data_IF_563022306025
#
_entry.id   IF_563022306025
#
_cell.length_a   1.000
_cell.length_b   1.000
_cell.length_c   1.000
_cell.angle_alpha   90.00
_cell.angle_beta   90.00
_cell.angle_gamma   90.00
#
_symmetry.space_group_name_H-M   'P 1'
#
loop_
_entity.id
_entity.type
_entity.pdbx_description
1 polymer ?
#
# COMPACT_ATOMS: atom_id res chain seq x y z
N UNK A 1 23.56 -36.02 -63.20
CA UNK A 1 22.76 -35.24 -62.72
C UNK A 1 23.22 -35.21 -61.34
N UNK A 2 23.66 -33.74 -60.41
CA UNK A 2 23.91 -33.66 -59.17
C UNK A 2 25.15 -34.46 -58.96
N UNK A 3 26.16 -33.09 -59.29
CA UNK A 3 26.78 -32.07 -58.11
C UNK A 3 27.71 -32.86 -57.11
N UNK A 4 28.91 -33.16 -56.88
CA UNK A 4 29.95 -32.24 -56.76
C UNK A 4 29.94 -31.26 -56.12
N UNK A 5 30.61 -31.07 -54.72
CA UNK A 5 32.21 -30.94 -54.68
C UNK A 5 32.38 -31.49 -52.91
N UNK A 6 33.67 -32.20 -52.57
CA UNK A 6 35.21 -31.94 -52.84
C UNK A 6 35.31 -30.80 -52.29
N UNK A 7 36.24 -30.57 -50.75
CA UNK A 7 37.46 -29.75 -50.13
C UNK A 7 37.38 -30.08 -48.61
N UNK A 8 38.03 -30.94 -48.02
CA UNK A 8 39.62 -31.15 -47.82
C UNK A 8 40.05 -29.82 -46.77
N UNK A 9 40.71 -29.97 -46.06
CA UNK A 9 41.35 -29.19 -44.69
C UNK A 9 41.81 -28.00 -45.25
N UNK A 10 42.00 -27.07 -44.43
CA UNK A 10 43.42 -26.26 -43.39
C UNK A 10 42.77 -25.73 -42.11
N UNK A 11 43.62 -26.27 -41.21
CA UNK A 11 43.62 -25.85 -40.19
C UNK A 11 44.77 -24.46 -40.13
N UNK A 12 44.29 -23.41 -39.53
CA UNK A 12 44.96 -22.24 -38.99
C UNK A 12 44.34 -21.56 -37.50
N UNK A 13 44.80 -21.85 -36.53
CA UNK A 13 44.58 -21.23 -35.08
C UNK A 13 44.85 -19.75 -35.01
N UNK A 14 44.29 -19.15 -34.52
CA UNK A 14 44.35 -18.11 -33.67
C UNK A 14 44.11 -18.33 -32.22
N UNK A 15 45.12 -17.88 -31.68
CA UNK A 15 45.13 -17.81 -29.78
C UNK A 15 43.51 -16.64 -29.34
N UNK A 16 43.26 -16.63 -28.39
CA UNK A 16 42.86 -15.45 -27.86
C UNK A 16 42.55 -16.20 -26.55
N UNK A 17 43.45 -14.88 -25.61
CA UNK A 17 43.64 -14.90 -24.38
C UNK A 17 42.43 -14.96 -23.49
N UNK A 18 43.05 -16.06 -22.37
CA UNK A 18 42.04 -16.33 -21.19
C UNK A 18 42.38 -15.17 -20.47
N UNK A 19 41.48 -13.51 -20.74
CA UNK A 19 41.10 -13.17 -19.57
C UNK A 19 40.16 -13.36 -18.32
N UNK A 20 40.36 -13.69 -16.98
CA UNK A 20 39.93 -14.54 -16.32
C UNK A 20 39.64 -13.16 -15.53
N UNK A 21 38.22 -12.13 -16.05
CA UNK A 21 37.93 -11.37 -15.01
C UNK A 21 36.26 -12.35 -13.90
N UNK A 22 36.49 -11.49 -12.99
CA UNK A 22 35.42 -12.24 -11.82
C UNK A 22 33.98 -12.09 -11.99
N UNK A 23 33.28 -12.44 -12.26
CA UNK A 23 31.60 -12.57 -12.32
C UNK A 23 31.19 -12.41 -10.95
N UNK A 24 30.81 -11.14 -10.57
CA UNK A 24 30.15 -10.58 -9.80
C UNK A 24 29.15 -10.93 -10.12
N UNK A 25 28.54 -12.09 -9.82
CA UNK A 25 26.91 -11.96 -10.23
C UNK A 25 25.96 -10.93 -9.41
N UNK A 26 25.66 -9.44 -10.19
CA UNK A 26 24.88 -8.96 -9.51
C UNK A 26 23.59 -9.62 -9.82
N UNK A 27 23.18 -10.02 -8.86
CA UNK A 27 21.86 -10.51 -8.83
C UNK A 27 20.67 -9.36 -9.26
N UNK A 28 19.88 -9.61 -10.87
CA UNK A 28 19.53 -8.65 -11.31
C UNK A 28 18.12 -8.35 -9.96
N UNK A 29 18.19 -7.55 -9.02
CA UNK A 29 16.81 -6.93 -8.87
C UNK A 29 15.91 -6.48 -9.60
N UNK A 30 14.65 -6.92 -9.75
CA UNK A 30 13.47 -6.39 -10.94
C UNK A 30 13.70 -5.13 -10.30
N UNK A 31 13.43 -4.54 -12.19
CA UNK A 31 13.59 -3.41 -12.83
C UNK A 31 12.38 -2.42 -11.71
N UNK A 32 13.05 -1.65 -10.99
CA UNK A 32 12.79 -0.74 -10.09
C UNK A 32 11.76 0.33 -11.50
N UNK A 33 10.56 -0.14 -11.61
CA UNK A 33 9.95 0.20 -12.54
C UNK A 33 9.64 1.37 -12.65
N UNK A 34 9.92 2.46 -12.90
CA UNK A 34 9.06 3.67 -13.13
C UNK A 34 8.71 4.76 -12.42
N UNK A 35 9.02 5.79 -12.92
CA UNK A 35 8.86 7.18 -11.96
C UNK A 35 7.93 7.20 -11.25
N UNK A 36 8.02 7.63 -9.91
CA UNK A 36 7.06 8.24 -8.99
C UNK A 36 5.99 9.56 -9.66
N UNK A 37 4.98 8.64 -10.73
CA UNK A 37 4.08 9.09 -10.90
C UNK A 37 3.13 9.98 -9.85
N UNK A 38 2.99 11.00 -10.34
CA UNK A 38 2.72 12.27 -9.10
C UNK A 38 1.11 12.13 -8.25
N UNK A 39 0.86 10.53 -7.68
CA UNK A 39 -0.14 10.14 -7.47
C UNK A 39 -0.06 10.31 -5.32
N UNK A 40 -1.35 10.84 -4.85
CA UNK A 40 -1.43 10.75 -3.09
C UNK A 40 -1.28 9.12 -2.78
N UNK A 41 -0.80 9.28 -1.63
CA UNK A 41 -0.22 7.52 -1.27
C UNK A 41 -0.53 7.95 0.01
N UNK A 42 -1.55 7.00 0.82
CA UNK A 42 -1.67 6.59 1.98
C UNK A 42 -0.80 5.00 2.44
N UNK A 43 -0.01 5.34 3.19
CA UNK A 43 0.37 3.83 4.36
C UNK A 43 -0.01 4.00 5.30
N UNK A 44 -0.72 3.09 5.90
CA UNK A 44 -1.23 2.57 7.32
C UNK A 44 0.21 1.61 7.56
N UNK A 45 0.83 1.12 8.47
CA UNK A 45 1.65 0.25 8.89
C UNK A 45 0.65 -0.33 10.13
N UNK A 46 0.63 -1.90 9.85
CA UNK A 46 -0.50 -2.28 10.82
C UNK A 46 0.01 -3.53 10.95
N UNK A 47 0.25 -4.04 12.08
CA UNK A 47 -0.04 -6.05 12.40
C UNK A 47 -1.30 -6.00 12.34
N UNK A 48 -1.72 -7.00 11.32
CA UNK A 48 -2.80 -7.79 10.40
C UNK A 48 -2.47 -9.53 11.09
N UNK A 49 -2.99 -10.00 12.09
CA UNK A 49 -2.82 -11.07 11.71
C UNK A 49 -3.77 -12.30 11.50
N UNK A 50 -4.83 -11.63 10.43
CA UNK A 50 -5.57 -12.88 9.38
C UNK A 50 -5.03 -12.36 8.24
N UNK A 51 -5.79 -13.23 7.22
CA UNK A 51 -5.72 -12.74 5.65
C UNK A 51 -6.62 -11.82 5.73
N UNK A 52 -7.12 -10.39 4.84
CA UNK A 52 -8.13 -9.34 4.38
C UNK A 52 -7.51 -8.96 3.76
N UNK A 53 -9.30 -7.94 3.00
CA UNK A 53 -9.00 -6.96 2.35
C UNK A 53 -9.47 -5.38 3.00
N UNK A 54 -8.48 -4.62 2.52
CA UNK A 54 -8.72 -3.34 3.36
C UNK A 54 -9.01 -2.65 1.90
N UNK A 55 -9.73 -1.50 2.42
CA UNK A 55 -10.59 -0.41 1.07
C UNK A 55 -10.41 0.79 1.66
N UNK A 56 -9.88 1.64 0.97
CA UNK A 56 -9.63 3.22 1.05
C UNK A 56 -10.41 4.23 0.20
N UNK A 57 -11.15 4.90 0.77
CA UNK A 57 -12.25 5.11 -0.13
C UNK A 57 -11.81 7.06 0.13
N UNK A 58 -11.71 7.79 -0.97
CA UNK A 58 -11.71 9.24 -0.92
C UNK A 58 -12.88 10.09 -1.94
N UNK A 59 -12.87 11.45 -0.97
CA UNK A 59 -13.73 11.87 -1.73
C UNK A 59 -13.06 13.63 -1.78
N UNK A 60 -13.43 14.27 -2.98
CA UNK A 60 -13.02 15.44 -3.42
C UNK A 60 -14.17 16.53 -3.01
N UNK A 61 -15.03 16.35 -2.72
CA UNK A 61 -16.03 16.74 -2.11
C UNK A 61 -15.92 17.23 -0.40
N UNK A 62 -17.25 17.94 -0.01
CA UNK A 62 -17.74 18.08 1.60
C UNK A 62 -17.31 16.55 1.93
N UNK A 63 -17.45 16.53 3.57
CA UNK A 63 -17.20 15.77 4.44
C UNK A 63 -18.57 14.59 4.53
N UNK A 64 -19.75 15.62 4.32
CA UNK A 64 -20.90 14.80 4.40
C UNK A 64 -21.68 14.18 2.96
N UNK A 65 -21.11 13.92 2.47
CA UNK A 65 -21.12 13.89 0.66
C UNK A 65 -20.62 12.20 1.05
N UNK A 66 -22.02 11.24 0.55
CA UNK A 66 -21.48 9.97 0.48
C UNK A 66 -20.23 8.80 -0.28
N UNK A 67 -19.61 8.58 0.09
CA UNK A 67 -18.51 7.99 -0.29
C UNK A 67 -18.97 7.03 -1.80
N UNK A 68 -18.07 7.39 -2.69
CA UNK A 68 -18.99 6.36 -3.77
C UNK A 68 -17.75 5.18 -4.49
N UNK A 69 -17.84 4.03 -4.75
CA UNK A 69 -17.35 2.94 -4.56
C UNK A 69 -16.50 3.06 -5.80
N UNK A 70 -16.78 3.84 -7.01
CA UNK A 70 -15.52 4.16 -8.13
C UNK A 70 -14.57 5.40 -7.37
N UNK A 71 -14.77 5.63 -6.42
CA UNK A 71 -13.60 6.54 -5.52
C UNK A 71 -13.46 5.76 -4.59
N UNK A 72 -12.61 4.56 -5.21
CA UNK A 72 -11.86 4.01 -3.87
C UNK A 72 -11.06 2.61 -4.36
N UNK A 73 -10.22 2.35 -3.61
CA UNK A 73 -8.50 1.73 -3.87
C UNK A 73 -8.61 0.43 -2.22
N UNK A 74 -8.75 -0.88 -3.57
CA UNK A 74 -8.77 -1.98 -2.53
C UNK A 74 -7.08 -2.76 -2.42
N UNK A 75 -6.87 -3.06 -1.40
CA UNK A 75 -5.58 -3.87 -0.77
C UNK A 75 -5.51 -5.12 -0.22
N UNK A 76 -5.22 -6.29 -0.65
CA UNK A 76 -5.35 -7.57 -0.01
C UNK A 76 -3.81 -7.31 0.94
N UNK A 77 -4.26 -7.80 2.07
CA UNK A 77 -3.55 -7.94 3.57
C UNK A 77 -3.27 -9.04 4.30
N UNK A 78 -2.01 -9.39 4.03
CA UNK A 78 -1.48 -11.05 4.19
C UNK A 78 -1.27 -10.89 5.66
N UNK A 79 -1.95 -12.36 6.23
CA UNK A 79 -2.06 -12.12 8.03
C UNK A 79 0.21 -12.11 8.43
N UNK A 80 0.38 -11.32 8.84
CA UNK A 80 1.44 -11.12 9.73
C UNK A 80 1.23 -11.17 11.08
N UNK A 81 2.76 -11.15 12.25
CA UNK A 81 2.61 -11.04 13.39
C UNK A 81 3.83 -9.90 13.76
N UNK A 82 4.41 -9.62 12.43
CA UNK A 82 4.60 -8.55 12.60
C UNK A 82 4.27 -7.32 11.60
N UNK A 83 4.57 -5.96 12.52
CA UNK A 83 4.56 -4.97 11.21
C UNK A 83 4.47 -4.90 9.85
N UNK A 84 3.32 -4.47 9.06
CA UNK A 84 3.55 -4.84 7.51
C UNK A 84 2.94 -3.50 7.04
N UNK A 85 3.51 -2.63 6.06
CA UNK A 85 3.22 -1.55 5.10
C UNK A 85 2.03 -1.47 4.35
N UNK A 86 0.68 -1.40 4.29
CA UNK A 86 -0.87 -1.40 3.56
C UNK A 86 -0.44 -0.04 2.71
N UNK A 87 -0.05 -0.20 1.29
CA UNK A 87 -0.08 0.76 0.64
C UNK A 87 -1.44 1.17 0.14
N UNK A 88 -2.07 2.11 -0.46
CA UNK A 88 -3.45 2.70 -0.83
C UNK A 88 -2.08 3.92 -1.69
N UNK A 89 -2.51 3.55 -3.30
CA UNK A 89 -2.33 4.62 -4.34
C UNK A 89 -3.14 4.76 -4.58
N UNK A 90 -3.99 6.37 -4.89
CA UNK A 90 -4.75 6.79 -5.39
C UNK A 90 -4.60 7.35 -6.95
N UNK A 91 -5.97 7.11 -7.83
CA UNK A 91 -5.76 7.50 -8.89
C UNK A 91 -4.55 9.07 -9.72
N UNK A 92 -3.73 8.81 -10.21
CA UNK A 92 -3.34 9.82 -11.52
C UNK A 92 -4.20 11.28 -11.12
N UNK A 93 -3.73 12.48 -10.27
CA UNK A 93 -4.48 13.74 -10.39
C UNK A 93 -5.49 13.77 -9.21
N UNK A 94 -5.77 12.44 -8.85
CA UNK A 94 -6.74 12.77 -7.38
C UNK A 94 -6.14 13.08 -5.88
N UNK A 95 -6.59 14.04 -5.92
CA UNK A 95 -6.45 14.45 -4.59
C UNK A 95 -7.83 14.99 -3.63
N UNK A 96 -7.71 14.09 -2.66
CA UNK A 96 -8.29 13.54 -1.39
C UNK A 96 -8.77 15.04 -0.12
N UNK A 97 -9.91 14.89 -0.60
CA UNK A 97 -10.41 16.43 0.52
C UNK A 97 -10.36 15.28 2.30
N UNK A 98 -11.17 14.24 2.28
CA UNK A 98 -11.54 13.37 2.99
C UNK A 98 -11.18 11.96 2.45
N UNK A 99 -11.04 11.04 3.59
CA UNK A 99 -10.59 9.59 3.16
C UNK A 99 -11.75 8.69 4.47
N UNK A 100 -12.18 7.89 4.10
CA UNK A 100 -12.11 6.26 5.03
C UNK A 100 -11.45 5.20 4.50
N UNK A 101 -11.05 4.35 5.63
CA UNK A 101 -10.20 3.18 5.98
C UNK A 101 -11.34 2.28 5.92
N UNK A 102 -11.36 1.58 5.54
CA UNK A 102 -12.41 0.03 5.87
C UNK A 102 -11.23 -1.17 6.38
N UNK A 103 -11.61 -1.32 7.53
CA UNK A 103 -10.58 -2.00 7.95
C UNK A 103 -10.47 -4.08 7.83
N UNK A 104 -11.76 -4.74 7.21
CA UNK A 104 -11.18 -5.57 6.38
C UNK A 104 -12.71 -5.77 6.06
N UNK A 105 -13.23 -6.94 5.22
CA UNK A 105 -14.13 -7.81 4.80
C UNK A 105 -14.32 -9.16 5.73
N UNK A 106 -12.89 -9.92 6.15
CA UNK A 106 -12.81 -10.59 6.69
C UNK A 106 -13.56 -10.70 8.76
N UNK A 107 -15.07 -11.00 8.69
CA UNK A 107 -15.46 -11.16 10.20
C UNK A 107 -14.78 -12.21 11.16
N UNK A 108 -13.60 -12.73 10.63
CA UNK A 108 -12.46 -13.57 12.00
C UNK A 108 -11.45 -12.91 12.10
N UNK A 109 -11.66 -11.52 11.44
CA UNK A 109 -10.22 -10.50 11.77
C UNK A 109 -10.08 -10.33 13.34
N UNK A 110 -9.18 -10.41 13.93
CA UNK A 110 -8.31 -10.63 14.59
C UNK A 110 -8.38 -9.03 15.42
N UNK A 111 -7.89 -7.93 16.40
CA UNK A 111 -6.94 -7.71 16.93
C UNK A 111 -5.86 -6.53 15.93
N UNK A 112 -6.27 -5.84 15.84
CA UNK A 112 -5.28 -5.21 14.76
C UNK A 112 -4.23 -4.06 14.99
N UNK A 113 -3.10 -3.70 15.34
CA UNK A 113 -2.39 -2.56 16.18
C UNK A 113 -1.67 -1.63 14.43
N UNK A 114 -2.10 -0.73 15.09
CA UNK A 114 -1.97 0.49 14.41
C UNK A 114 -0.92 1.16 14.49
N UNK A 115 0.51 0.78 13.91
CA UNK A 115 1.51 1.53 14.49
C UNK A 115 1.86 2.73 13.49
N UNK A 116 1.75 3.08 12.53
CA UNK A 116 1.86 4.44 11.98
C UNK A 116 0.62 4.60 10.43
N UNK A 117 0.51 5.77 10.25
CA UNK A 117 -0.48 6.22 9.28
C UNK A 117 0.39 7.42 8.50
N UNK A 118 0.77 7.34 6.97
CA UNK A 118 1.75 8.29 6.64
C UNK A 118 0.72 8.76 5.42
N UNK A 119 0.88 9.93 5.19
CA UNK A 119 0.42 10.87 3.69
C UNK A 119 1.61 10.97 2.88
N UNK A 120 1.60 11.00 1.41
CA UNK A 120 2.67 11.17 0.41
C UNK A 120 2.08 12.17 -0.46
N UNK A 121 2.94 13.02 -0.48
CA UNK A 121 2.48 13.50 -2.23
C UNK A 121 3.84 14.33 -2.60
N UNK A 122 4.29 14.18 -4.01
CA UNK A 122 5.68 14.96 -4.01
C UNK A 122 6.60 14.39 -2.95
N UNK A 123 7.18 15.57 -2.84
CA UNK A 123 8.45 15.92 -1.69
C UNK A 123 8.05 16.15 -0.01
N UNK A 124 6.47 15.81 -0.18
CA UNK A 124 5.54 16.41 1.25
C UNK A 124 5.20 15.51 1.40
N UNK A 125 5.11 14.96 3.41
CA UNK A 125 4.50 13.98 4.17
C UNK A 125 4.26 14.27 5.05
N UNK A 126 3.16 13.74 5.77
CA UNK A 126 2.44 13.91 6.86
C UNK A 126 2.74 12.29 8.12
N UNK A 127 2.64 12.08 8.95
CA UNK A 127 2.83 11.05 9.55
C UNK A 127 2.45 11.32 10.77
N UNK A 128 0.84 10.02 10.93
CA UNK A 128 0.66 10.02 12.50
C UNK A 128 0.88 8.48 13.17
N UNK A 129 1.94 8.89 14.19
CA UNK A 129 2.31 7.44 14.78
C UNK A 129 1.42 6.83 16.13
N UNK A 130 0.88 5.58 16.15
CA UNK A 130 0.13 4.72 16.85
C UNK A 130 -1.04 5.77 17.58
N UNK A 131 -0.89 5.60 18.78
CA UNK A 131 -2.52 6.13 19.10
C UNK A 131 -2.79 7.83 18.61
N UNK A 132 -1.79 8.27 18.16
CA UNK A 132 -1.55 9.86 17.10
C UNK A 132 -2.83 9.38 15.90
N UNK A 133 -3.07 8.52 15.68
CA UNK A 133 -3.75 7.84 14.03
C UNK A 133 -5.63 8.44 14.94
N UNK A 134 -5.73 8.60 16.42
CA UNK A 134 -7.02 8.49 16.90
C UNK A 134 -7.13 10.28 17.01
N UNK A 135 -6.40 11.00 16.66
CA UNK A 135 -6.66 12.47 16.45
C UNK A 135 -7.45 13.06 14.93
N UNK A 136 -7.00 11.86 13.93
CA UNK A 136 -7.29 12.05 12.93
C UNK A 136 -8.87 11.62 12.56
N UNK A 137 -9.15 10.32 13.09
CA UNK A 137 -9.85 9.29 12.75
C UNK A 137 -10.79 9.12 13.79
N UNK A 138 -12.44 8.81 13.33
CA UNK A 138 -13.52 8.51 14.03
C UNK A 138 -13.61 6.78 13.32
N UNK A 139 -13.87 6.17 14.67
CA UNK A 139 -14.25 4.60 14.45
C UNK A 139 -15.81 4.58 13.86
N UNK A 140 -16.44 3.93 12.98
CA UNK A 140 -17.96 3.56 13.23
C UNK A 140 -18.42 2.39 14.13
N UNK A 141 -19.11 2.27 14.59
CA UNK A 141 -19.84 0.79 15.66
C UNK A 141 -19.87 -0.52 15.30
N UNK A 142 -18.57 -0.63 14.30
CA UNK A 142 -18.12 -1.99 13.94
C UNK A 142 -16.55 -2.07 14.69
N UNK A 143 -15.88 -1.00 15.27
CA UNK A 143 -14.63 -0.86 15.44
C UNK A 143 -15.09 -0.67 17.24
N UNK A 144 -13.98 -1.54 17.71
CA UNK A 144 -14.08 -1.15 18.96
C UNK A 144 -12.51 -0.77 19.37
N UNK A 145 -12.00 0.48 20.27
CA UNK A 145 -10.62 0.69 20.51
C UNK A 145 -10.53 -0.07 21.87
N UNK A 146 -9.33 -1.35 22.09
CA UNK A 146 -9.50 -1.83 23.16
C UNK A 146 -8.26 -1.45 23.92
N UNK A 147 -7.62 -0.78 23.42
CA UNK A 147 -5.98 -0.16 24.23
C UNK A 147 -5.27 1.16 22.94
N UNK A 148 -6.50 2.24 23.70
CA UNK A 148 -5.90 3.51 22.74
C UNK A 148 -4.43 3.89 23.09
N UNK A 149 -3.85 3.78 23.60
CA UNK A 149 -2.70 4.40 24.23
C UNK A 149 -1.42 3.01 23.05
N UNK A 150 -1.93 2.20 22.95
CA UNK A 150 -1.30 1.25 21.85
C UNK A 150 -1.70 1.12 20.27
N UNK A 151 -3.06 1.90 20.91
CA UNK A 151 -3.60 1.35 18.83
C UNK A 151 -4.24 0.62 18.56
N UNK A 152 -4.43 -0.87 19.74
CA UNK A 152 -5.18 -1.73 19.44
C UNK A 152 -6.74 -1.53 19.48
N UNK A 153 -7.53 -1.88 18.27
CA UNK A 153 -9.01 -2.05 17.47
C UNK A 153 -8.98 -3.28 17.59
N UNK A 154 -10.51 -3.37 17.52
CA UNK A 154 -11.14 -4.70 17.10
C UNK A 154 -12.32 -4.54 16.46
N UNK A 155 -12.16 -5.00 15.12
CA UNK A 155 -13.72 -4.84 13.93
C UNK A 155 -14.25 -6.13 14.92
N UNK A 156 -15.85 -5.71 14.55
CA UNK A 156 -17.15 -6.18 15.68
C UNK A 156 -18.11 -6.49 14.96
N UNK A 157 -19.30 -7.03 15.13
CA UNK A 157 -20.57 -6.76 14.44
C UNK A 157 -20.85 -5.76 15.04
N UNK A 158 -22.04 -4.47 14.50
CA UNK A 158 -22.84 -3.94 15.24
C UNK A 158 -23.43 -4.59 15.83
N UNK A 159 -24.05 -3.69 16.52
CA UNK A 159 -26.09 -4.32 17.28
C UNK A 159 -27.04 -4.62 16.33
N UNK A 160 -27.19 -4.49 15.07
CA UNK A 160 -28.01 -4.80 14.11
C UNK A 160 -27.30 -6.44 13.31
N UNK A 161 -25.98 -6.24 13.84
CA UNK A 161 -25.24 -7.56 13.06
C UNK A 161 -24.76 -7.23 11.80
N UNK A 162 -24.55 -6.13 11.33
CA UNK A 162 -23.71 -5.58 10.51
C UNK A 162 -22.02 -5.83 10.62
N UNK A 163 -21.43 -5.95 9.70
CA UNK A 163 -19.53 -6.26 9.63
C UNK A 163 -19.54 -4.94 8.64
N UNK A 164 -19.20 -4.04 9.39
CA UNK A 164 -18.58 -3.11 8.11
C UNK A 164 -17.60 -1.89 9.19
N UNK A 165 -16.42 -2.73 9.31
CA UNK A 165 -14.93 -1.87 10.56
C UNK A 165 -14.78 -0.57 9.01
N UNK A 166 -15.05 0.33 9.66
CA UNK A 166 -14.39 1.66 9.31
C UNK A 166 -14.06 2.95 10.23
N UNK A 167 -13.20 3.37 9.88
CA UNK A 167 -12.92 4.87 10.06
C UNK A 167 -12.44 5.73 8.94
N UNK A 168 -13.79 7.12 10.06
CA UNK A 168 -13.88 8.14 8.61
C UNK A 168 -12.59 9.45 9.16
N UNK A 169 -12.15 9.99 8.10
CA UNK A 169 -11.07 11.41 8.16
C UNK A 169 -11.83 12.25 9.00
N UNK A 170 -11.43 12.86 10.15
CA UNK A 170 -11.87 14.24 10.21
C UNK A 170 -11.05 15.36 9.44
N UNK A 171 -11.85 16.69 10.28
CA UNK A 171 -10.95 17.75 9.78
C UNK A 171 -9.63 17.86 10.49
N UNK A 172 -9.49 17.59 11.36
CA UNK A 172 -7.90 17.74 11.52
C UNK A 172 -6.99 16.94 10.46
N UNK A 173 -7.21 15.68 9.77
CA UNK A 173 -6.86 15.27 9.06
C UNK A 173 -6.65 16.35 7.30
N UNK A 174 -7.89 16.42 7.04
CA UNK A 174 -8.49 17.50 6.15
C UNK A 174 -7.45 18.70 5.81
N UNK A 175 -6.94 19.02 6.86
CA UNK A 175 -6.37 20.39 7.13
C UNK A 175 -5.16 19.95 7.08
N UNK A 176 -4.59 18.67 7.33
CA UNK A 176 -3.89 17.75 6.80
C UNK A 176 -2.91 17.82 5.68
N UNK A 177 -4.01 16.92 5.20
CA UNK A 177 -3.98 17.22 3.29
C UNK A 177 -3.62 18.24 2.74
N UNK A 178 -4.35 19.35 3.07
CA UNK A 178 -5.00 20.42 2.43
C UNK A 178 -3.21 20.96 2.35
N UNK A 179 -2.35 21.08 3.47
CA UNK A 179 -0.91 21.61 3.80
C UNK A 179 0.49 20.60 3.10
N UNK A 180 -0.14 19.41 2.71
CA UNK A 180 0.44 18.33 1.52
C UNK A 180 0.50 18.97 0.06
N UNK A 181 -0.67 19.34 -0.52
CA UNK A 181 -1.05 19.72 -1.80
C UNK A 181 -1.11 20.69 -2.09
N UNK A 182 -1.05 21.91 -1.64
CA UNK A 182 -1.16 23.17 -1.46
C UNK A 182 0.60 23.61 -1.91
#
# INVERSE_FOLDING_TARGET
>A
MKKQLFFACIILSIVFSSCKKEENKKEESPAETEAIKNSFKVTLTATVTVDDNFQLYYSQNDYEAPYQEDNSVWVAVKASDKPQDIVFILPEDVLPNYIRIDFGTNEKQKEIIIQNFKMNYFSKSFEAKGSLFFNYFIPNDCITILEKNKAVVQNIKSTDGRYDPLFYSEKALYDQIQLLIK
#
